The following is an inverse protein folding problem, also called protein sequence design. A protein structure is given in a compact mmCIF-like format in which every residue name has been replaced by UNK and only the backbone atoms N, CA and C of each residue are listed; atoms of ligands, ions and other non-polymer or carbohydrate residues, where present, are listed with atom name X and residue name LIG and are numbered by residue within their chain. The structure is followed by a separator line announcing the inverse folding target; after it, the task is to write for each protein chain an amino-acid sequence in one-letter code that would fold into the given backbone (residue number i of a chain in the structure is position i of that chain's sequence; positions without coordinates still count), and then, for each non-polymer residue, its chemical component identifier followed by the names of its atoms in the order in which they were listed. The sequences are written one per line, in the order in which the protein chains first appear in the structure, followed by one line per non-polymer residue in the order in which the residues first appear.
data_IF_332026822182
#
_entry.id   IF_332026822182
#
_cell.length_a   1.000
_cell.length_b   1.000
_cell.length_c   1.000
_cell.angle_alpha   90.00
_cell.angle_beta   90.00
_cell.angle_gamma   90.00
#
_symmetry.space_group_name_H-M   'P 1'
#
loop_
_entity.id
_entity.type
_entity.pdbx_description
1 polymer ?
#
# COMPACT_ATOMS: atom_id res chain seq x y z
N UNK A 1 22.60 -9.13 14.97
CA UNK A 1 22.80 -11.15 15.16
C UNK A 1 22.27 -11.50 16.37
N UNK A 2 22.83 -10.28 17.18
CA UNK A 2 22.73 -10.97 19.04
C UNK A 2 20.82 -11.11 18.92
N UNK A 3 20.51 -10.21 18.62
CA UNK A 3 18.94 -10.21 18.94
C UNK A 3 18.23 -11.29 18.94
N UNK A 4 18.51 -11.81 17.00
CA UNK A 4 18.12 -12.95 16.36
C UNK A 4 18.67 -14.05 17.04
N UNK A 5 19.57 -14.48 17.33
CA UNK A 5 20.32 -15.29 18.46
C UNK A 5 19.73 -15.74 19.59
N UNK A 6 19.37 -14.51 20.11
CA UNK A 6 18.72 -14.73 21.97
C UNK A 6 17.31 -14.99 21.43
N UNK A 7 16.89 -14.21 21.12
CA UNK A 7 15.51 -14.96 20.66
C UNK A 7 14.83 -16.48 19.98
N UNK A 8 16.41 -16.57 19.02
CA UNK A 8 16.10 -17.92 18.53
C UNK A 8 16.54 -19.00 19.60
N UNK A 9 17.25 -18.72 20.77
CA UNK A 9 17.79 -19.84 21.72
C UNK A 9 16.32 -20.10 22.09
N UNK A 10 15.30 -18.78 22.47
CA UNK A 10 14.35 -19.23 23.67
C UNK A 10 13.45 -20.03 22.75
N UNK A 11 13.55 -20.70 21.91
CA UNK A 11 12.98 -21.78 20.95
C UNK A 11 13.14 -23.04 21.43
N UNK A 12 13.93 -23.31 22.20
CA UNK A 12 14.06 -24.34 22.68
C UNK A 12 13.36 -25.00 24.28
N UNK A 13 14.04 -23.73 24.81
CA UNK A 13 13.29 -23.58 26.15
C UNK A 13 11.60 -23.76 26.04
N UNK A 14 11.06 -23.52 25.19
CA UNK A 14 9.98 -23.14 24.94
C UNK A 14 9.29 -24.09 23.97
N UNK A 15 9.95 -24.96 23.44
CA UNK A 15 9.91 -26.20 23.18
C UNK A 15 9.09 -27.59 24.04
N UNK A 16 10.54 -27.74 24.60
CA UNK A 16 10.45 -28.34 25.76
C UNK A 16 9.35 -27.98 26.98
N UNK A 17 9.23 -26.78 27.44
CA UNK A 17 7.73 -26.48 28.53
C UNK A 17 6.70 -26.79 27.32
N UNK A 18 6.29 -26.94 25.80
CA UNK A 18 5.24 -27.36 25.33
C UNK A 18 4.88 -28.47 25.66
N UNK A 19 6.09 -28.92 25.34
CA UNK A 19 5.98 -31.16 25.19
C UNK A 19 5.83 -31.46 26.34
N UNK A 20 6.44 -30.88 27.67
CA UNK A 20 6.25 -31.37 28.83
C UNK A 20 5.02 -31.37 29.40
N UNK A 21 4.01 -29.99 28.86
CA UNK A 21 2.59 -29.41 29.46
C UNK A 21 1.81 -30.66 28.81
N UNK A 22 2.14 -30.80 27.54
CA UNK A 22 1.24 -32.13 26.53
C UNK A 22 1.45 -33.13 26.94
N UNK A 23 2.27 -33.86 27.33
CA UNK A 23 2.68 -34.94 27.61
C UNK A 23 2.73 -35.39 28.70
N UNK A 24 2.91 -34.39 29.52
CA UNK A 24 3.64 -34.98 30.74
C UNK A 24 5.20 -35.49 31.23
N UNK A 25 5.91 -35.75 30.19
CA UNK A 25 6.64 -36.74 30.38
C UNK A 25 8.33 -35.69 29.92
N UNK A 26 8.84 -36.30 30.96
CA UNK A 26 10.40 -35.53 31.06
C UNK A 26 11.22 -35.70 29.91
N UNK A 27 11.28 -37.11 29.50
CA UNK A 27 11.62 -37.80 28.26
C UNK A 27 11.55 -37.17 26.77
N UNK A 28 10.16 -37.35 26.58
CA UNK A 28 9.81 -36.69 25.42
C UNK A 28 10.33 -35.06 24.97
N UNK A 29 10.02 -34.50 26.48
CA UNK A 29 10.32 -32.92 26.77
C UNK A 29 11.94 -32.60 25.88
N UNK A 30 12.47 -33.68 26.44
CA UNK A 30 13.67 -33.66 26.55
C UNK A 30 14.39 -34.17 25.10
N UNK A 31 14.01 -34.94 25.04
CA UNK A 31 14.18 -35.52 22.86
C UNK A 31 13.77 -34.03 22.36
N UNK A 32 12.38 -33.49 22.52
CA UNK A 32 11.88 -32.67 21.51
C UNK A 32 12.56 -31.29 21.33
N UNK A 33 13.68 -30.80 22.60
CA UNK A 33 14.22 -29.91 22.81
C UNK A 33 16.06 -30.25 22.54
N UNK A 34 16.30 -31.83 22.51
CA UNK A 34 17.30 -31.77 21.88
C UNK A 34 17.65 -31.95 19.98
N UNK A 35 16.29 -32.21 19.73
CA UNK A 35 16.10 -32.59 18.15
C UNK A 35 15.81 -31.02 17.91
N UNK A 36 15.91 -29.90 18.28
CA UNK A 36 15.63 -28.46 18.03
C UNK A 36 16.73 -27.60 18.22
N UNK A 37 17.56 -28.56 19.18
CA UNK A 37 18.74 -28.07 19.24
C UNK A 37 19.96 -28.42 18.45
N UNK A 38 19.97 -29.68 17.68
CA UNK A 38 20.42 -29.70 16.87
C UNK A 38 20.54 -29.60 15.23
N UNK A 39 18.88 -28.99 15.10
CA UNK A 39 18.48 -28.51 13.93
C UNK A 39 18.95 -28.15 13.31
N UNK A 40 19.58 -27.89 11.92
CA UNK A 40 20.61 -26.98 11.50
C UNK A 40 19.95 -25.94 10.24
N UNK A 41 18.14 -26.13 10.44
CA UNK A 41 17.43 -25.21 10.23
C UNK A 41 17.19 -23.86 11.04
N UNK A 42 17.24 -24.91 12.42
CA UNK A 42 16.65 -23.80 13.37
C UNK A 42 17.71 -22.87 13.28
N UNK A 43 19.21 -23.61 13.83
CA UNK A 43 20.59 -22.77 13.92
C UNK A 43 20.75 -21.58 12.79
N UNK A 44 20.85 -22.24 11.38
CA UNK A 44 20.88 -21.22 10.13
C UNK A 44 20.13 -19.89 10.29
N UNK A 45 18.88 -20.40 10.50
CA UNK A 45 17.27 -19.14 10.54
C UNK A 45 18.32 -17.83 11.79
N UNK A 46 18.66 -18.42 12.84
CA UNK A 46 18.78 -17.80 14.05
C UNK A 46 20.00 -17.00 14.08
N UNK A 47 20.92 -17.28 13.65
CA UNK A 47 22.15 -16.75 13.46
C UNK A 47 22.23 -15.35 11.98
N UNK A 48 21.22 -15.67 11.55
CA UNK A 48 21.23 -14.14 10.60
C UNK A 48 20.40 -13.40 11.16
N UNK A 49 20.41 -11.92 10.74
CA UNK A 49 19.50 -10.89 10.88
C UNK A 49 17.97 -11.14 9.83
N UNK A 50 17.34 -11.87 10.80
CA UNK A 50 16.14 -12.66 9.92
C UNK A 50 14.63 -11.69 10.62
N UNK A 51 13.79 -12.00 9.77
CA UNK A 51 12.42 -12.05 11.25
C UNK A 51 11.85 -13.44 11.69
N UNK A 52 12.52 -14.33 10.93
CA UNK A 52 12.01 -15.73 11.18
C UNK A 52 12.00 -15.86 12.63
N UNK A 53 13.40 -15.71 13.23
CA UNK A 53 13.64 -16.26 14.73
C UNK A 53 12.47 -15.12 15.16
N UNK A 54 12.36 -14.24 15.35
CA UNK A 54 11.58 -12.91 16.16
C UNK A 54 10.22 -13.54 15.97
N UNK A 55 9.45 -13.80 14.64
CA UNK A 55 8.42 -14.56 14.73
C UNK A 55 8.61 -15.88 15.22
N UNK A 56 8.92 -17.02 15.32
CA UNK A 56 9.04 -17.71 15.82
C UNK A 56 8.84 -18.10 17.50
N UNK A 57 9.78 -17.08 17.92
CA UNK A 57 9.57 -16.18 19.65
C UNK A 57 8.13 -16.73 19.42
N UNK A 58 7.39 -15.54 18.98
CA UNK A 58 6.16 -14.89 19.43
C UNK A 58 5.29 -16.05 19.27
N UNK A 59 5.26 -17.29 18.23
CA UNK A 59 4.68 -18.40 17.88
C UNK A 59 4.48 -19.48 19.08
N UNK A 60 5.58 -19.54 19.59
CA UNK A 60 5.85 -20.62 20.43
C UNK A 60 5.48 -19.77 21.46
N UNK A 61 6.18 -18.81 21.64
CA UNK A 61 5.32 -17.53 23.36
C UNK A 61 4.00 -17.94 23.26
N UNK A 62 2.88 -17.55 22.09
CA UNK A 62 1.30 -17.92 22.39
C UNK A 62 1.22 -19.64 22.52
N UNK A 63 1.69 -20.48 21.64
CA UNK A 63 1.27 -21.74 22.26
C UNK A 63 1.73 -21.90 23.71
N UNK A 64 2.30 -21.57 24.24
CA UNK A 64 3.03 -21.89 25.20
C UNK A 64 2.66 -21.49 26.11
N UNK A 65 1.76 -19.79 26.40
CA UNK A 65 0.90 -19.56 27.41
C UNK A 65 -0.85 -19.92 27.17
N UNK A 66 -0.63 -20.77 25.86
CA UNK A 66 -2.11 -21.02 25.34
C UNK A 66 -2.52 -21.91 26.47
N UNK A 67 -1.30 -23.33 26.14
CA UNK A 67 -0.95 -24.54 26.96
C UNK A 67 -1.58 -23.99 28.76
N UNK A 68 -0.53 -23.02 29.37
CA UNK A 68 -0.50 -22.66 30.83
C UNK A 68 -2.13 -22.24 30.86
N UNK A 69 -2.25 -21.49 30.32
CA UNK A 69 -3.79 -21.07 30.33
C UNK A 69 -4.79 -22.65 30.49
N UNK A 70 -4.48 -23.16 29.41
CA UNK A 70 -5.72 -24.40 29.58
C UNK A 70 -5.62 -25.42 31.04
N UNK A 71 -3.89 -25.20 31.23
CA UNK A 71 -3.74 -26.02 32.64
C UNK A 71 -4.43 -25.22 33.77
N UNK A 72 -4.73 -24.12 33.91
CA UNK A 72 -5.84 -23.60 35.06
C UNK A 72 -6.76 -22.97 34.77
N UNK A 73 -7.32 -23.81 33.59
CA UNK A 73 -8.74 -23.75 34.02
C UNK A 73 -10.13 -24.00 34.79
N UNK A 74 -8.96 -24.92 35.57
CA UNK A 74 -10.04 -24.88 37.20
C UNK A 74 -10.06 -24.18 38.40
N UNK A 75 -8.73 -22.81 37.85
CA UNK A 75 -8.52 -21.96 38.63
C UNK A 75 -8.59 -20.75 37.97
N UNK A 76 -10.49 -20.30 37.54
CA UNK A 76 -10.73 -19.23 36.57
C UNK A 76 -10.44 -18.26 37.44
N UNK A 77 -10.36 -16.66 36.64
CA UNK A 77 -10.07 -15.53 37.12
C UNK A 77 -9.19 -15.27 38.46
N UNK A 78 -8.27 -16.55 38.76
CA UNK A 78 -6.93 -16.17 39.60
C UNK A 78 -6.01 -15.03 38.82
N UNK A 79 -5.11 -14.59 39.38
CA UNK A 79 -3.82 -13.11 38.86
C UNK A 79 -3.32 -14.74 37.66
N UNK A 80 -2.73 -15.97 37.99
CA UNK A 80 -1.96 -16.41 36.99
C UNK A 80 -2.81 -16.58 35.69
N UNK A 81 -4.17 -17.08 35.97
CA UNK A 81 -4.89 -17.11 34.63
C UNK A 81 -5.37 -15.65 33.96
N UNK A 82 -5.21 -14.43 34.36
CA UNK A 82 -5.02 -13.36 33.85
C UNK A 82 -3.75 -13.17 32.94
N UNK A 83 -2.48 -13.65 34.05
CA UNK A 83 -1.22 -13.70 33.74
C UNK A 83 -0.84 -14.20 32.40
N UNK A 84 -1.36 -15.42 32.24
CA UNK A 84 -1.06 -16.45 30.70
C UNK A 84 -2.28 -16.18 29.71
N UNK A 85 -3.68 -15.78 30.18
CA UNK A 85 -4.46 -14.94 29.17
C UNK A 85 -3.90 -13.96 28.08
N UNK A 86 -3.53 -12.91 29.09
CA UNK A 86 -2.85 -11.32 28.69
C UNK A 86 -1.61 -11.93 28.36
N UNK A 87 -0.66 -12.95 28.42
CA UNK A 87 0.55 -12.98 27.65
C UNK A 87 0.34 -13.83 26.50
N UNK A 88 -0.64 -14.78 26.50
CA UNK A 88 -0.67 -15.18 25.31
C UNK A 88 -1.36 -14.13 23.88
N UNK A 89 -2.10 -13.18 24.90
CA UNK A 89 -3.09 -11.95 23.76
C UNK A 89 -1.24 -11.02 23.13
N UNK A 90 -0.42 -10.61 23.88
CA UNK A 90 0.48 -9.85 23.79
C UNK A 90 1.60 -11.16 23.04
N UNK A 91 1.86 -11.76 22.94
CA UNK A 91 2.59 -12.58 22.15
C UNK A 91 1.84 -12.97 20.74
N UNK A 92 0.13 -13.16 20.81
CA UNK A 92 -0.39 -13.07 19.31
C UNK A 92 -0.36 -11.78 18.42
N UNK A 93 -0.12 -10.55 19.64
CA UNK A 93 -0.03 -9.25 18.67
C UNK A 93 1.30 -9.42 18.25
N UNK A 94 2.48 -9.62 19.32
CA UNK A 94 3.99 -9.88 18.64
C UNK A 94 4.10 -10.41 17.33
N UNK A 95 3.37 -12.03 17.13
CA UNK A 95 3.55 -12.76 15.86
C UNK A 95 2.91 -11.90 14.60
N UNK A 96 2.05 -11.44 14.94
CA UNK A 96 1.22 -10.65 13.22
C UNK A 96 1.98 -9.23 13.31
N UNK A 97 2.42 -8.83 14.31
CA UNK A 97 3.22 -7.21 14.18
C UNK A 97 4.90 -7.49 13.54
N UNK A 98 5.15 -9.00 13.39
CA UNK A 98 6.18 -9.34 12.53
C UNK A 98 6.33 -9.92 11.49
N UNK A 99 5.20 -10.79 11.19
CA UNK A 99 4.96 -11.25 9.67
C UNK A 99 3.27 -11.78 9.79
N UNK A 100 2.56 -11.36 8.24
CA UNK A 100 1.01 -11.81 8.72
C UNK A 100 0.89 -13.41 8.95
N UNK A 101 2.12 -14.18 8.08
CA UNK A 101 1.89 -15.66 8.83
C UNK A 101 1.94 -15.90 10.02
N UNK A 102 1.75 -14.75 11.07
CA UNK A 102 1.60 -15.03 12.46
C UNK A 102 -0.62 -15.15 12.61
N UNK A 103 -1.12 -15.08 11.74
CA UNK A 103 -2.55 -15.55 11.28
C UNK A 103 -2.92 -16.62 11.81
N UNK A 104 -2.03 -17.50 11.35
CA UNK A 104 -2.48 -19.31 11.83
C UNK A 104 -2.23 -19.64 13.32
N UNK A 105 -1.35 -18.90 13.94
CA UNK A 105 -1.40 -19.09 15.74
C UNK A 105 -2.56 -18.23 16.36
N UNK A 106 -2.93 -17.32 15.52
CA UNK A 106 -4.50 -16.74 16.04
C UNK A 106 -5.31 -17.75 15.72
N UNK A 107 -5.28 -18.12 14.81
CA UNK A 107 -6.57 -19.40 14.16
C UNK A 107 -6.50 -20.18 15.20
N UNK A 108 -5.03 -20.87 15.39
CA UNK A 108 -4.75 -22.13 16.40
C UNK A 108 -5.79 -21.85 18.39
N UNK A 109 -5.25 -20.41 18.22
CA UNK A 109 -5.22 -19.71 19.72
C UNK A 109 -7.15 -19.92 20.01
N UNK A 110 -7.42 -19.37 18.59
CA UNK A 110 -8.88 -19.18 18.45
C UNK A 110 -9.97 -20.14 18.35
N UNK A 111 -9.46 -21.53 17.28
CA UNK A 111 -9.96 -22.51 18.06
C UNK A 111 -9.93 -22.95 19.38
N UNK A 112 -8.60 -22.93 19.90
CA UNK A 112 -8.67 -23.45 21.11
C UNK A 112 -9.54 -22.78 22.35
N UNK A 113 -9.67 -21.73 22.19
CA UNK A 113 -10.58 -20.81 22.73
C UNK A 113 -12.28 -21.27 22.61
N UNK A 114 -12.21 -21.44 21.35
CA UNK A 114 -13.84 -21.78 20.79
C UNK A 114 -14.26 -23.16 21.26
N UNK A 115 -13.55 -23.97 21.28
CA UNK A 115 -13.43 -25.44 22.48
C UNK A 115 -13.65 -25.41 23.53
N UNK A 116 -12.80 -24.28 24.26
CA UNK A 116 -13.14 -24.35 25.67
C UNK A 116 -14.28 -23.75 25.93
N UNK A 117 -14.46 -22.42 25.43
CA UNK A 117 -15.64 -22.04 25.56
C UNK A 117 -17.23 -22.95 25.40
N UNK A 118 -16.90 -23.41 24.34
CA UNK A 118 -17.99 -24.47 24.15
C UNK A 118 -18.20 -25.77 25.20
N UNK A 119 -17.41 -25.97 25.79
CA UNK A 119 -17.20 -27.08 27.10
C UNK A 119 -17.74 -26.27 28.37
N UNK A 120 -17.48 -24.97 28.27
CA UNK A 120 -17.60 -24.36 29.31
C UNK A 120 -19.35 -23.58 29.27
N UNK A 121 -19.86 -23.82 28.04
CA UNK A 121 -21.20 -23.63 27.92
C UNK A 121 -22.18 -25.08 27.89
N UNK A 122 -21.31 -26.08 27.67
CA UNK A 122 -21.97 -27.42 27.77
C UNK A 122 -21.93 -27.74 29.72
N UNK A 123 -21.33 -26.82 30.47
CA UNK A 123 -21.29 -27.12 31.91
C UNK A 123 -22.61 -26.56 32.87
N UNK A 124 -23.34 -27.19 32.86
CA UNK A 124 -24.83 -27.11 33.56
C UNK A 124 -24.14 -26.41 34.99
N UNK A 125 -22.96 -26.71 35.70
CA UNK A 125 -22.34 -25.99 37.04
C UNK A 125 -22.53 -24.35 36.60
N UNK A 126 -22.04 -23.99 35.64
CA UNK A 126 -21.67 -22.64 35.42
C UNK A 126 -22.74 -22.09 35.04
N UNK A 127 -22.82 -20.54 36.18
CA UNK A 127 -24.10 -19.77 36.06
C UNK A 127 -24.01 -19.23 34.40
N UNK A 128 -24.84 -18.72 33.37
CA UNK A 128 -24.95 -17.69 32.81
C UNK A 128 -23.96 -15.95 32.79
N UNK A 129 -24.31 -15.38 33.64
CA UNK A 129 -22.98 -14.72 34.42
C UNK A 129 -21.98 -14.74 34.38
N UNK A 130 -21.39 -15.87 34.96
CA UNK A 130 -19.95 -16.58 34.62
C UNK A 130 -19.46 -16.73 33.49
N UNK A 131 -20.25 -17.57 32.36
CA UNK A 131 -19.85 -17.46 31.37
C UNK A 131 -19.71 -16.10 30.37
N UNK A 132 -20.68 -15.90 31.04
CA UNK A 132 -20.54 -13.82 29.95
C UNK A 132 -19.04 -13.53 30.60
N UNK A 133 -18.52 -13.66 31.85
CA UNK A 133 -17.34 -13.11 32.53
C UNK A 133 -16.07 -13.76 31.35
N UNK A 134 -16.56 -14.94 31.55
CA UNK A 134 -15.42 -15.97 30.39
C UNK A 134 -14.98 -15.72 29.09
N UNK A 135 -16.32 -15.20 28.62
CA UNK A 135 -16.58 -14.75 27.20
C UNK A 135 -15.31 -13.20 26.96
N UNK A 136 -15.94 -12.38 27.79
CA UNK A 136 -15.87 -10.80 28.39
C UNK A 136 -14.34 -10.90 28.47
N UNK A 137 -13.78 -11.71 28.81
CA UNK A 137 -12.12 -11.76 29.39
C UNK A 137 -11.45 -12.02 28.16
N UNK A 138 -11.96 -13.29 27.15
CA UNK A 138 -11.50 -13.87 26.16
C UNK A 138 -11.49 -12.79 24.92
N UNK A 139 -12.35 -11.96 25.10
CA UNK A 139 -12.52 -10.87 24.35
C UNK A 139 -11.74 -9.89 24.14
N UNK A 140 -11.67 -9.62 25.79
CA UNK A 140 -10.90 -8.36 25.92
C UNK A 140 -8.74 -8.75 25.95
N UNK A 141 -9.07 -9.72 26.14
CA UNK A 141 -7.16 -10.35 26.14
C UNK A 141 -7.01 -10.76 24.99
N UNK A 142 -7.54 -11.52 24.13
CA UNK A 142 -7.08 -12.45 22.73
C UNK A 142 -7.70 -11.41 21.52
N UNK A 143 -8.61 -10.26 21.87
CA UNK A 143 -8.99 -9.71 20.30
C UNK A 143 -8.82 -8.10 20.35
N UNK A 144 -9.06 -7.67 21.74
CA UNK A 144 -9.03 -6.18 22.00
C UNK A 144 -7.31 -5.15 22.27
N UNK A 145 -6.96 -6.49 23.09
CA UNK A 145 -5.73 -6.04 23.67
C UNK A 145 -4.46 -6.43 21.94
N UNK A 146 -4.67 -7.62 21.56
CA UNK A 146 -3.89 -7.82 20.24
C UNK A 146 -3.77 -6.22 19.32
N UNK A 147 -4.97 -5.94 19.22
CA UNK A 147 -5.44 -5.30 18.35
C UNK A 147 -5.51 -4.36 18.34
N UNK A 148 -5.20 -3.24 19.68
CA UNK A 148 -4.63 -2.12 20.66
C UNK A 148 -2.86 -2.34 20.91
N UNK A 149 -2.50 -3.36 20.78
CA UNK A 149 -1.18 -3.09 21.30
C UNK A 149 -0.42 -2.70 19.11
N UNK A 150 -1.02 -4.46 18.24
CA UNK A 150 -0.56 -3.92 17.08
C UNK A 150 -0.92 -2.61 16.51
N UNK A 151 -2.25 -1.88 16.99
CA UNK A 151 -2.15 -0.05 16.37
C UNK A 151 -0.81 0.57 16.91
N UNK A 152 -0.80 0.53 18.59
CA UNK A 152 0.33 1.54 19.07
C UNK A 152 1.98 1.06 18.14
N UNK A 153 2.04 -0.22 17.93
CA UNK A 153 3.35 -0.57 17.71
C UNK A 153 3.11 0.38 16.03
N UNK A 154 2.43 0.27 15.15
CA UNK A 154 1.90 1.49 14.10
C UNK A 154 2.13 2.84 14.49
N UNK A 155 1.61 3.01 15.27
CA UNK A 155 1.78 4.40 16.00
C UNK A 155 3.34 4.72 16.16
N UNK A 156 4.18 4.33 16.74
CA UNK A 156 5.66 4.26 17.05
C UNK A 156 6.11 3.78 15.62
N UNK A 157 6.08 3.12 14.60
CA UNK A 157 6.18 3.32 13.36
C UNK A 157 6.56 4.50 12.63
N UNK A 158 4.99 4.98 12.71
CA UNK A 158 4.83 6.33 11.95
C UNK A 158 5.22 7.91 12.87
N UNK A 159 5.98 7.32 13.96
CA UNK A 159 6.81 8.65 14.54
C UNK A 159 8.55 8.47 14.42
N UNK A 160 8.67 7.23 14.59
CA UNK A 160 10.26 7.14 13.99
C UNK A 160 10.59 7.30 13.15
N UNK A 161 9.27 6.68 11.89
CA UNK A 161 9.82 6.68 10.33
C UNK A 161 8.86 7.69 9.57
N UNK A 162 9.13 9.21 10.23
CA UNK A 162 8.41 10.33 9.79
C UNK A 162 9.25 11.18 8.85
N UNK A 163 10.67 10.83 8.25
CA UNK A 163 11.04 11.33 6.70
C UNK A 163 10.76 10.33 5.07
N UNK A 164 11.21 11.44 4.47
CA UNK A 164 11.03 10.57 3.17
C UNK A 164 11.96 9.90 2.80
N UNK A 165 11.45 8.90 1.98
CA UNK A 165 12.97 7.78 1.39
C UNK A 165 12.49 7.37 -0.14
N UNK A 166 13.32 6.55 -0.95
CA UNK A 166 12.77 6.03 -1.71
C UNK A 166 11.62 4.84 -1.94
N UNK A 167 11.06 4.61 -0.96
CA UNK A 167 9.97 4.33 -1.21
C UNK A 167 8.58 4.83 -0.83
N UNK A 168 8.59 6.36 -0.56
CA UNK A 168 7.24 6.76 0.18
C UNK A 168 6.49 7.18 -1.78
N UNK A 169 7.00 7.03 -2.93
CA UNK A 169 6.59 7.11 -4.73
C UNK A 169 4.87 6.19 -3.95
N UNK A 170 5.04 4.62 -3.66
CA UNK A 170 4.02 3.73 -3.40
C UNK A 170 2.70 4.37 -2.50
N UNK A 171 2.78 5.29 -1.71
CA UNK A 171 1.94 6.20 -0.67
C UNK A 171 0.89 7.09 -0.99
N UNK A 172 -0.17 7.29 -1.10
CA UNK A 172 -0.79 8.37 -1.19
C UNK A 172 -0.58 10.04 -1.23
N UNK A 173 -0.33 10.97 -1.84
CA UNK A 173 0.36 12.01 -1.86
C UNK A 173 -0.50 12.89 -0.76
N UNK A 174 -1.43 12.71 0.12
CA UNK A 174 -1.76 13.35 1.35
C UNK A 174 -0.88 12.42 2.26
N UNK A 175 -0.22 11.30 2.05
CA UNK A 175 0.36 10.83 3.35
C UNK A 175 1.56 11.20 2.81
N UNK A 176 2.28 10.99 1.36
CA UNK A 176 3.56 11.64 1.25
C UNK A 176 4.11 13.18 1.71
N UNK A 177 3.01 13.86 1.76
CA UNK A 177 3.06 15.16 2.59
C UNK A 177 3.47 15.57 3.89
N UNK A 178 2.92 14.70 4.55
CA UNK A 178 3.29 14.40 6.06
C UNK A 178 5.22 13.72 6.29
N UNK A 179 5.52 13.72 5.50
CA UNK A 179 6.75 13.28 5.70
C UNK A 179 8.03 14.36 5.08
N UNK A 180 8.75 14.14 6.95
CA UNK A 180 9.73 15.36 6.45
C UNK A 180 10.69 15.19 5.43
N UNK A 181 11.15 16.42 4.27
CA UNK A 181 11.88 16.20 3.50
C UNK A 181 11.53 15.89 2.27
N UNK A 182 10.07 15.31 2.25
CA UNK A 182 9.46 15.37 1.04
C UNK A 182 9.14 16.70 0.04
N UNK A 183 8.85 16.42 -0.93
CA UNK A 183 9.20 18.29 -2.05
C UNK A 183 7.46 18.82 -1.56
N UNK A 184 6.72 17.92 -1.33
CA UNK A 184 5.00 18.10 -0.97
C UNK A 184 5.18 18.75 1.03
N UNK A 185 6.00 18.52 1.67
CA UNK A 185 6.31 18.63 2.67
C UNK A 185 6.48 19.94 2.62
N UNK A 186 5.26 20.81 3.70
CA UNK A 186 5.11 22.29 3.57
C UNK A 186 5.55 23.05 2.58
N UNK A 187 4.61 22.32 1.14
CA UNK A 187 5.52 23.16 0.08
C UNK A 187 4.61 24.31 -0.21
N UNK A 188 5.01 24.92 -0.49
CA UNK A 188 4.23 26.82 -0.99
C UNK A 188 4.20 26.46 -2.27
N UNK A 189 3.19 25.38 -2.97
CA UNK A 189 3.08 25.31 -4.05
C UNK A 189 1.81 26.26 -4.22
N UNK A 190 1.57 26.50 -5.28
CA UNK A 190 0.42 27.43 -6.04
C UNK A 190 -0.53 26.35 -5.33
N UNK A 191 -1.97 27.21 -5.13
CA UNK A 191 -2.93 26.10 -4.96
C UNK A 191 -3.41 25.86 -6.02
N UNK A 192 -3.73 26.76 -7.42
CA UNK A 192 -4.41 26.60 -8.32
C UNK A 192 -3.27 26.40 -9.72
N UNK A 193 -3.55 25.29 -10.52
CA UNK A 193 -2.81 24.88 -11.72
C UNK A 193 -2.85 26.40 -12.50
N UNK A 194 -1.78 26.70 -13.75
CA UNK A 194 -1.92 27.43 -15.03
C UNK A 194 -1.55 26.84 -16.40
N UNK A 195 -2.05 27.74 -17.39
CA UNK A 195 -1.45 27.45 -18.56
C UNK A 195 0.06 27.34 -18.07
N UNK A 196 1.18 26.90 -18.88
CA UNK A 196 2.45 26.77 -18.68
C UNK A 196 3.05 25.96 -17.67
N UNK A 197 2.20 25.60 -16.66
CA UNK A 197 3.14 25.19 -15.37
C UNK A 197 3.58 23.66 -15.89
N UNK A 198 4.29 23.40 -15.45
CA UNK A 198 4.96 21.95 -15.04
C UNK A 198 4.51 21.19 -14.10
N UNK A 199 4.10 20.26 -14.47
CA UNK A 199 3.29 19.54 -13.37
C UNK A 199 3.82 18.25 -13.03
N UNK A 200 3.38 17.37 -12.48
CA UNK A 200 3.26 15.62 -12.27
C UNK A 200 1.60 15.46 -11.60
N UNK A 201 1.29 14.52 -12.39
CA UNK A 201 0.47 13.58 -12.89
C UNK A 201 0.68 12.01 -12.39
N UNK A 202 -0.23 11.95 -10.83
CA UNK A 202 -0.53 10.84 -10.18
C UNK A 202 -1.85 10.33 -10.82
N UNK A 203 -1.63 8.60 -10.26
CA UNK A 203 -2.88 7.89 -10.36
C UNK A 203 -3.57 8.15 -9.04
N UNK A 204 -4.74 7.91 -8.70
CA UNK A 204 -5.57 7.83 -7.64
C UNK A 204 -5.69 6.42 -7.18
N UNK A 205 -5.66 5.10 -7.97
CA UNK A 205 -5.52 3.97 -7.55
C UNK A 205 -4.02 3.16 -5.95
N UNK A 206 -4.51 2.66 -5.09
CA UNK A 206 -3.82 2.27 -3.94
C UNK A 206 -2.50 1.91 -5.09
N UNK A 207 -1.02 2.50 -4.84
CA UNK A 207 0.22 2.58 -5.67
C UNK A 207 -0.19 2.33 -6.85
N UNK A 208 -0.92 3.77 -7.56
CA UNK A 208 -0.47 4.26 -8.27
C UNK A 208 0.51 5.18 -8.76
N UNK A 209 1.06 5.32 -9.97
CA UNK A 209 2.39 5.77 -9.73
C UNK A 209 2.02 6.71 -10.91
N UNK A 210 3.24 7.80 -11.50
CA UNK A 210 3.27 9.00 -12.06
C UNK A 210 2.98 8.40 -13.37
N UNK A 211 1.90 9.52 -14.27
CA UNK A 211 1.70 9.36 -16.08
C UNK A 211 3.53 9.67 -16.34
N UNK A 212 4.24 8.80 -17.11
CA UNK A 212 5.50 8.88 -17.41
C UNK A 212 5.48 8.54 -19.16
N UNK A 213 7.11 9.02 -19.43
CA UNK A 213 6.93 8.94 -20.86
C UNK A 213 8.58 9.20 -21.50
N UNK A 214 9.01 8.41 -22.02
CA UNK A 214 10.41 8.04 -22.18
C UNK A 214 10.64 7.69 -23.82
N UNK A 215 11.91 8.20 -24.10
CA UNK A 215 12.23 8.05 -25.88
C UNK A 215 12.03 6.99 -26.67
N UNK A 216 11.72 5.76 -25.80
CA UNK A 216 11.53 4.55 -26.43
C UNK A 216 10.35 4.60 -27.02
N UNK A 217 9.97 3.76 -28.17
CA UNK A 217 8.45 3.72 -28.98
C UNK A 217 7.86 2.72 -28.79
N UNK A 218 6.53 2.38 -29.23
CA UNK A 218 6.29 1.10 -29.07
C UNK A 218 6.82 0.09 -30.26
N UNK A 219 6.88 -0.89 -29.57
CA UNK A 219 7.61 -2.44 -30.21
C UNK A 219 7.00 -2.42 -31.71
N UNK A 220 7.06 -3.25 -32.92
CA UNK A 220 6.15 -3.41 -33.31
C UNK A 220 5.16 -4.70 -33.29
N UNK A 221 4.20 -4.98 -33.98
CA UNK A 221 2.91 -5.42 -33.60
C UNK A 221 2.18 -5.47 -31.98
N UNK A 222 2.66 -4.23 -31.15
CA UNK A 222 2.10 -4.26 -30.39
C UNK A 222 1.37 -2.44 -30.43
N UNK A 223 1.51 -2.16 -31.53
CA UNK A 223 0.54 -0.57 -31.66
C UNK A 223 0.94 -0.17 -32.73
N UNK A 224 0.73 1.20 -32.34
CA UNK A 224 1.19 2.60 -33.43
C UNK A 224 2.42 2.37 -33.26
N UNK A 225 3.38 2.85 -33.87
CA UNK A 225 5.24 2.98 -33.64
C UNK A 225 5.17 4.42 -33.34
N UNK A 226 4.36 4.89 -31.99
CA UNK A 226 5.20 5.97 -31.39
C UNK A 226 5.28 6.39 -30.23
N UNK A 227 5.94 7.09 -29.31
CA UNK A 227 6.69 7.07 -27.90
C UNK A 227 6.03 6.62 -26.68
N UNK A 228 6.23 5.43 -26.20
CA UNK A 228 5.81 4.88 -25.49
C UNK A 228 5.30 5.82 -24.37
N UNK A 229 3.92 5.56 -23.20
CA UNK A 229 3.05 6.57 -22.24
C UNK A 229 2.88 5.75 -21.23
N UNK A 230 3.51 5.69 -19.99
CA UNK A 230 3.63 4.60 -18.97
C UNK A 230 2.77 5.09 -17.70
N UNK A 231 3.03 4.36 -16.75
CA UNK A 231 2.90 4.73 -15.56
C UNK A 231 4.03 4.02 -14.36
N UNK A 232 4.85 5.55 -13.73
CA UNK A 232 6.14 4.73 -13.54
C UNK A 232 5.90 4.55 -11.53
N UNK A 233 6.25 3.93 -11.10
CA UNK A 233 5.84 4.17 -9.46
C UNK A 233 7.22 5.48 -8.29
N UNK A 234 8.03 5.87 -9.28
CA UNK A 234 9.01 6.44 -8.67
C UNK A 234 9.14 7.82 -9.31
N UNK A 235 9.68 8.96 -7.93
CA UNK A 235 10.08 10.49 -9.36
C UNK A 235 10.39 10.44 -9.64
N UNK A 236 10.77 10.93 -11.03
CA UNK A 236 11.78 11.07 -12.58
C UNK A 236 11.45 12.31 -13.06
N UNK A 237 11.88 12.92 -13.60
CA UNK A 237 12.47 13.98 -14.16
C UNK A 237 11.75 13.59 -15.82
N UNK A 238 11.43 12.04 -16.14
CA UNK A 238 10.46 12.43 -17.21
C UNK A 238 9.16 11.64 -16.51
N UNK A 239 8.44 12.21 -15.56
CA UNK A 239 7.20 12.40 -15.23
C UNK A 239 6.79 13.99 -15.45
N UNK A 240 7.31 14.96 -16.15
CA UNK A 240 7.28 16.22 -15.66
C UNK A 240 6.33 16.42 -17.20
N UNK A 241 5.21 17.20 -16.88
CA UNK A 241 4.55 17.48 -18.07
C UNK A 241 4.16 19.32 -17.94
N UNK A 242 4.18 19.24 -18.86
CA UNK A 242 3.73 20.87 -19.28
C UNK A 242 1.99 21.09 -19.62
N UNK A 243 1.51 21.61 -18.83
CA UNK A 243 -0.25 21.85 -19.76
C UNK A 243 -0.12 23.40 -19.99
N UNK A 244 -0.66 22.71 -21.97
CA UNK A 244 -0.93 23.89 -22.83
C UNK A 244 -2.06 23.94 -23.42
N UNK A 245 -2.22 25.21 -23.69
CA UNK A 245 -3.37 24.96 -24.63
C UNK A 245 -3.38 24.26 -26.13
N UNK A 246 -4.74 24.20 -26.27
CA UNK A 246 -5.08 23.76 -28.08
C UNK A 246 -4.51 24.48 -28.77
N UNK A 247 -4.70 25.72 -29.19
CA UNK A 247 -4.41 26.93 -30.05
C UNK A 247 -3.20 27.51 -29.92
N UNK A 248 -3.11 28.22 -28.77
CA UNK A 248 -1.72 28.96 -28.50
C UNK A 248 -1.04 28.84 -27.15
N UNK A 249 0.45 29.18 -27.24
CA UNK A 249 1.34 28.88 -26.21
C UNK A 249 0.93 30.73 -25.25
N UNK A 250 0.20 30.30 -24.05
CA UNK A 250 0.07 31.51 -23.12
C UNK A 250 1.71 32.30 -23.50
N UNK A 251 1.22 33.91 -23.76
CA UNK A 251 2.29 34.50 -24.17
C UNK A 251 2.97 35.27 -22.92
N UNK A 252 4.30 34.92 -22.74
CA UNK A 252 5.41 35.23 -21.46
C UNK A 252 5.07 36.40 -20.92
N UNK A 253 4.70 37.13 -22.20
CA UNK A 253 4.10 38.35 -21.33
C UNK A 253 2.85 38.85 -20.70
N UNK A 254 2.28 38.17 -20.97
CA UNK A 254 0.38 37.69 -20.52
C UNK A 254 0.29 37.09 -18.85
N UNK A 255 -0.66 37.79 -18.13
CA UNK A 255 -1.02 37.11 -16.56
C UNK A 255 -0.90 35.81 -16.43
N UNK A 256 -0.89 35.51 -15.54
CA UNK A 256 -0.83 33.70 -14.94
C UNK A 256 -2.81 33.84 -15.25
N UNK A 257 -2.93 32.48 -16.00
CA UNK A 257 -4.10 32.40 -16.42
C UNK A 257 -4.39 30.89 -16.00
N UNK A 258 -5.59 30.49 -15.37
CA UNK A 258 -5.52 29.42 -14.86
C UNK A 258 -6.46 28.56 -15.21
N UNK A 259 -6.49 27.07 -14.98
CA UNK A 259 -6.84 26.10 -15.77
C UNK A 259 -8.09 25.80 -14.86
N UNK A 260 -9.45 25.87 -15.58
CA UNK A 260 -10.84 25.12 -15.08
C UNK A 260 -10.95 24.00 -15.14
N UNK A 261 -12.58 23.31 -14.33
CA UNK A 261 -12.76 22.57 -15.09
C UNK A 261 -13.43 22.60 -16.38
N UNK A 262 -13.61 21.53 -17.00
CA UNK A 262 -14.22 21.72 -18.44
C UNK A 262 -13.72 22.14 -18.96
N UNK A 263 -12.11 23.23 -19.10
CA UNK A 263 -11.03 23.49 -20.24
C UNK A 263 -10.28 22.21 -20.99
N UNK A 264 -10.28 22.51 -21.96
CA UNK A 264 -9.60 21.58 -23.05
C UNK A 264 -8.02 21.95 -22.83
N UNK A 265 -7.24 21.17 -22.84
CA UNK A 265 -5.54 21.46 -22.68
C UNK A 265 -4.60 20.30 -23.41
N UNK A 266 -3.48 20.88 -23.68
CA UNK A 266 -2.50 19.62 -24.31
C UNK A 266 -1.70 19.14 -23.18
N UNK A 267 -1.66 17.97 -22.77
CA UNK A 267 -0.19 17.18 -22.15
C UNK A 267 1.19 17.43 -22.54
N UNK A 268 1.87 17.99 -22.82
CA UNK A 268 3.27 18.02 -23.32
C UNK A 268 4.09 17.42 -22.31
N UNK A 269 4.92 16.57 -22.42
CA UNK A 269 6.11 15.75 -21.95
C UNK A 269 7.50 16.57 -21.69
N UNK A 270 7.53 17.06 -21.11
CA UNK A 270 8.91 18.58 -20.61
C UNK A 270 10.46 17.82 -21.10
N UNK A 271 10.61 16.69 -21.41
CA UNK A 271 11.86 16.22 -22.00
C UNK A 271 12.10 15.85 -23.16
N UNK A 272 10.70 14.96 -23.82
CA UNK A 272 10.51 14.66 -25.32
C UNK A 272 9.96 15.67 -26.23
N UNK A 273 8.83 16.77 -25.52
CA UNK A 273 8.87 17.35 -26.29
C UNK A 273 7.00 17.08 -27.35
N UNK A 274 6.91 15.52 -26.63
CA UNK A 274 5.67 14.81 -27.62
C UNK A 274 4.48 15.53 -26.37
N UNK A 275 3.53 15.39 -27.58
CA UNK A 275 1.88 15.49 -26.30
C UNK A 275 1.07 14.15 -26.34
N UNK A 276 0.78 14.05 -25.00
CA UNK A 276 0.05 12.90 -24.62
C UNK A 276 -1.23 12.95 -26.14
N UNK A 277 -1.61 11.77 -26.39
CA UNK A 277 -2.34 11.22 -27.98
C UNK A 277 -3.19 10.13 -27.70
N UNK A 278 -3.65 9.88 -28.16
CA UNK A 278 -4.78 8.78 -28.40
C UNK A 278 -5.50 8.92 -29.76
N UNK A 279 -5.68 7.37 -30.27
CA UNK A 279 -5.87 7.15 -31.37
C UNK A 279 -7.14 5.92 -31.15
N UNK A 280 -7.95 5.51 -32.52
CA UNK A 280 -8.65 4.52 -32.06
C UNK A 280 -7.88 2.74 -32.97
N UNK A 281 -6.74 3.22 -31.71
CA UNK A 281 -5.93 1.68 -32.04
C UNK A 281 -5.92 0.96 -30.67
N UNK A 282 -6.13 -0.60 -30.83
CA UNK A 282 -6.43 -1.61 -29.79
C UNK A 282 -4.86 -0.67 -28.35
N UNK A 283 -5.22 -0.64 -27.02
CA UNK A 283 -3.84 -0.95 -25.95
C UNK A 283 -3.35 -2.38 -26.17
N UNK A 284 -2.07 -1.89 -25.57
CA UNK A 284 -1.13 -2.98 -25.72
C UNK A 284 -1.79 -4.15 -24.84
N UNK A 285 -2.08 -4.24 -23.72
CA UNK A 285 -2.34 -5.62 -22.79
C UNK A 285 -4.33 -5.19 -22.53
N UNK A 286 -4.47 -4.18 -22.47
CA UNK A 286 -6.08 -4.13 -22.61
C UNK A 286 -6.51 -3.49 -23.32
N UNK A 287 -7.15 -5.21 -24.50
CA UNK A 287 -7.43 -4.65 -25.84
C UNK A 287 -8.83 -3.56 -25.85
N UNK A 288 -9.84 -3.83 -25.14
CA UNK A 288 -10.74 -3.16 -25.05
C UNK A 288 -10.85 -1.72 -25.03
N UNK A 289 -9.43 -1.18 -24.57
CA UNK A 289 -9.22 0.07 -24.45
C UNK A 289 -8.68 1.04 -25.70
N UNK A 290 -8.27 1.93 -26.38
CA UNK A 290 -7.21 2.69 -26.72
C UNK A 290 -6.23 3.18 -26.17
N UNK A 291 -5.37 3.10 -27.15
CA UNK A 291 -3.80 3.31 -27.17
C UNK A 291 -3.49 4.44 -26.48
N UNK A 292 -2.59 4.86 -25.78
CA UNK A 292 -2.15 6.36 -25.43
C UNK A 292 -0.77 6.07 -25.93
N UNK A 293 -0.18 7.58 -26.34
CA UNK A 293 1.00 7.22 -26.65
C UNK A 293 1.78 8.88 -26.70
N UNK A 294 2.67 8.65 -27.00
CA UNK A 294 3.43 10.35 -27.29
C UNK A 294 3.50 10.60 -28.93
N UNK A 295 3.09 11.85 -29.42
CA UNK A 295 3.08 12.09 -30.81
C UNK A 295 3.06 13.93 -30.84
N UNK A 296 3.59 14.43 -32.47
CA UNK A 296 3.95 15.06 -32.45
C UNK A 296 5.84 15.42 -32.40
N UNK A 297 5.80 16.61 -32.64
CA UNK A 297 7.36 17.16 -32.20
C UNK A 297 7.28 18.81 -31.87
N UNK A 298 8.39 19.04 -31.17
CA UNK A 298 7.95 20.44 -30.55
C UNK A 298 6.79 21.32 -29.87
N UNK A 299 6.01 20.58 -29.16
CA UNK A 299 4.52 20.57 -29.04
C UNK A 299 3.94 20.92 -30.38
N UNK A 300 3.99 20.79 -31.42
CA UNK A 300 2.86 20.72 -32.82
C UNK A 300 2.34 19.06 -32.55
N UNK A 301 1.30 18.97 -33.25
CA UNK A 301 -0.10 17.95 -33.15
C UNK A 301 -1.22 18.24 -33.47
N UNK A 302 -1.74 17.28 -33.25
CA UNK A 302 -3.10 17.07 -34.12
C UNK A 302 -4.47 17.19 -33.04
N UNK A 303 -5.87 17.41 -33.29
CA UNK A 303 -6.81 17.38 -32.73
C UNK A 303 -7.11 15.92 -31.62
N UNK A 304 -6.34 15.16 -31.79
CA UNK A 304 -6.21 13.67 -30.91
C UNK A 304 -5.27 13.97 -29.54
N UNK A 305 -4.22 15.29 -29.27
CA UNK A 305 -3.70 15.51 -28.73
C UNK A 305 -4.74 16.51 -27.32
N UNK A 306 -5.88 16.82 -27.45
CA UNK A 306 -7.01 17.73 -26.88
C UNK A 306 -7.46 16.83 -26.12
N UNK A 307 -7.33 16.79 -24.74
CA UNK A 307 -7.80 16.42 -23.42
C UNK A 307 -8.93 17.31 -22.46
N UNK A 308 -9.58 16.98 -22.56
CA UNK A 308 -10.76 17.54 -21.38
C UNK A 308 -10.70 17.16 -19.97
N UNK A 309 -10.29 18.49 -18.80
CA UNK A 309 -9.72 18.37 -17.88
C UNK A 309 -11.09 18.64 -17.08
N UNK A 310 -11.37 17.24 -16.57
CA UNK A 310 -12.72 17.69 -15.39
C UNK A 310 -12.36 17.27 -14.31
N UNK A 311 -13.14 18.09 -12.64
CA UNK A 311 -12.82 17.90 -11.67
C UNK A 311 -13.49 16.94 -11.28
N UNK A 312 -13.74 15.91 -10.18
CA UNK A 312 -14.98 14.79 -9.88
C UNK A 312 -15.65 16.06 -9.19
N UNK A 313 -16.72 15.95 -9.25
CA UNK A 313 -18.24 16.80 -8.40
C UNK A 313 -17.54 18.06 -8.57
N UNK A 314 -16.97 18.86 -9.58
CA UNK A 314 -16.70 20.26 -9.96
C UNK A 314 -18.02 20.48 -10.68
N UNK A 315 -17.75 22.36 -10.66
CA UNK A 315 -18.99 22.92 -11.72
C UNK A 315 -17.89 23.96 -12.67
N UNK A 316 -18.33 23.90 -13.18
CA UNK A 316 -18.44 25.29 -14.73
C UNK A 316 -17.06 25.86 -14.08
N UNK A 317 -16.23 26.91 -14.35
CA UNK A 317 -15.51 27.61 -13.47
C UNK A 317 -14.45 27.15 -12.56
N UNK A 318 -15.09 26.21 -11.85
CA UNK A 318 -14.21 25.32 -10.66
C UNK A 318 -12.50 25.30 -10.78
N UNK A 319 -11.87 26.13 -10.22
CA UNK A 319 -10.35 25.95 -10.84
C UNK A 319 -9.73 24.65 -9.93
N UNK A 320 -8.88 24.27 -10.52
CA UNK A 320 -8.12 22.83 -10.06
C UNK A 320 -6.98 23.28 -9.03
N UNK A 321 -7.41 21.81 -8.05
CA UNK A 321 -6.49 22.47 -7.29
C UNK A 321 -5.02 21.24 -6.82
N UNK A 322 -4.13 21.90 -6.82
CA UNK A 322 -3.07 20.78 -6.34
C UNK A 322 -3.39 19.94 -4.75
N UNK A 323 -3.03 18.83 -5.30
CA UNK A 323 -3.19 17.47 -4.29
C UNK A 323 -4.85 17.31 -3.84
N UNK A 324 -5.50 18.23 -3.83
CA UNK A 324 -6.96 17.92 -3.67
C UNK A 324 -7.62 17.75 -4.52
N UNK A 325 -7.70 18.21 -5.73
CA UNK A 325 -8.89 17.77 -6.96
C UNK A 325 -8.14 16.80 -7.28
N UNK A 326 -9.59 15.46 -7.51
CA UNK A 326 -9.40 14.33 -8.44
C UNK A 326 -9.74 14.92 -9.73
N UNK A 327 -9.08 14.35 -10.33
CA UNK A 327 -9.24 14.98 -12.00
C UNK A 327 -9.21 13.73 -12.89
N UNK A 328 -10.30 14.07 -14.25
CA UNK A 328 -10.49 13.07 -14.69
C UNK A 328 -9.85 13.54 -16.32
N UNK A 329 -9.16 13.03 -17.11
CA UNK A 329 -8.48 13.71 -18.37
C UNK A 329 -9.46 12.96 -19.71
N UNK A 330 -10.32 13.59 -20.28
CA UNK A 330 -11.23 12.50 -21.24
C UNK A 330 -11.21 13.74 -22.62
N UNK A 331 -10.29 12.36 -23.79
CA UNK A 331 -9.64 12.66 -24.88
C UNK A 331 -10.82 12.95 -25.74
N UNK A 332 -10.98 13.84 -26.23
CA UNK A 332 -12.05 14.96 -26.84
C UNK A 332 -12.68 14.48 -28.33
N UNK A 333 -11.56 13.63 -28.76
CA UNK A 333 -11.80 13.23 -30.28
C UNK A 333 -12.61 11.90 -30.49
N UNK A 334 -12.27 11.18 -29.42
CA UNK A 334 -13.06 9.82 -29.23
C UNK A 334 -13.64 9.52 -27.57
N UNK A 335 -14.15 10.57 -26.56
CA UNK A 335 -14.60 10.37 -25.46
C UNK A 335 -14.23 9.59 -24.21
N UNK A 336 -12.94 8.46 -24.81
CA UNK A 336 -12.24 8.06 -23.72
C UNK A 336 -12.11 8.87 -22.68
N UNK A 337 -11.17 8.27 -21.67
CA UNK A 337 -11.03 8.31 -20.24
C UNK A 337 -9.41 7.58 -20.22
N UNK A 338 -8.37 8.98 -19.85
CA UNK A 338 -7.16 8.42 -19.93
C UNK A 338 -7.11 7.47 -18.68
N UNK A 339 -6.39 6.11 -18.72
CA UNK A 339 -6.55 4.82 -17.56
C UNK A 339 -5.09 4.36 -17.35
N UNK A 340 -5.45 4.29 -16.30
CA UNK A 340 -3.91 3.61 -15.68
C UNK A 340 -4.66 1.91 -15.35
N UNK A 341 -4.33 1.19 -16.22
CA UNK A 341 -5.22 -0.72 -16.12
C UNK A 341 -4.54 -0.90 -15.34
N UNK A 342 -3.34 -0.63 -13.89
CA UNK A 342 -2.99 -1.55 -13.48
C UNK A 342 -1.71 -2.57 -13.93
N UNK A 343 -2.06 -3.28 -15.46
CA UNK A 343 -1.20 -3.93 -15.62
C UNK A 343 -0.09 -3.47 -15.81
N UNK A 344 1.35 -4.33 -16.28
CA UNK A 344 2.46 -4.62 -15.73
C UNK A 344 2.51 -5.23 -17.15
N UNK A 345 3.45 -3.86 -17.91
CA UNK A 345 3.87 -4.14 -19.35
C UNK A 345 5.05 -4.92 -19.67
N UNK A 346 5.10 -5.91 -20.45
CA UNK A 346 6.18 -6.87 -20.00
C UNK A 346 7.64 -6.07 -20.82
N UNK A 347 8.81 -6.68 -20.49
CA UNK A 347 10.58 -6.32 -21.13
C UNK A 347 10.39 -4.80 -21.97
N UNK A 348 9.91 -4.86 -23.00
CA UNK A 348 10.09 -3.82 -24.02
C UNK A 348 9.30 -2.60 -23.45
N UNK A 349 8.53 -2.36 -22.42
CA UNK A 349 7.75 -1.50 -21.48
C UNK A 349 8.63 -1.60 -20.07
N UNK A 350 9.76 -1.79 -19.78
CA UNK A 350 10.56 -1.46 -18.91
C UNK A 350 9.78 -2.15 -17.63
N UNK A 351 8.84 -3.06 -17.67
CA UNK A 351 7.74 -3.58 -16.53
C UNK A 351 7.52 -2.20 -15.59
N UNK A 352 6.92 -1.35 -16.47
CA UNK A 352 5.93 0.04 -16.33
C UNK A 352 4.63 -0.54 -16.05
N UNK A 353 3.59 0.13 -15.91
CA UNK A 353 2.61 -0.43 -16.02
C UNK A 353 1.72 0.87 -17.14
N UNK A 354 0.77 -0.21 -17.85
CA UNK A 354 -0.21 0.69 -18.60
C UNK A 354 -0.76 1.51 -18.52
N UNK A 355 -1.05 2.98 -19.24
CA UNK A 355 -1.84 3.61 -19.66
C UNK A 355 -2.76 3.42 -20.96
N UNK A 356 -3.79 3.59 -20.88
CA UNK A 356 -4.62 3.36 -21.88
C UNK A 356 -6.18 4.22 -22.36
N UNK A 357 -6.70 4.48 -22.77
CA UNK A 357 -8.25 5.00 -23.26
C UNK A 357 -8.83 4.46 -22.61
N UNK A 358 -9.55 4.34 -21.78
CA UNK A 358 -10.97 3.23 -21.67
C UNK A 358 -12.16 4.65 -22.38
N UNK A 359 -13.00 3.79 -23.23
CA UNK A 359 -14.20 3.72 -23.73
C UNK A 359 -15.36 3.93 -22.49
N UNK A 360 -14.97 3.56 -21.63
CA UNK A 360 -16.11 2.97 -20.88
C UNK A 360 -16.17 4.69 -19.50
N UNK A 361 -16.97 5.67 -19.38
CA UNK A 361 -17.14 6.25 -18.32
C UNK A 361 -17.26 5.52 -17.09
N UNK A 362 -16.53 4.87 -16.76
CA UNK A 362 -16.99 4.18 -15.24
C UNK A 362 -15.88 5.12 -14.05
N UNK A 363 -16.43 5.68 -13.27
CA UNK A 363 -15.61 6.81 -12.00
C UNK A 363 -15.30 5.66 -11.10
N UNK A 364 -13.87 5.23 -11.48
CA UNK A 364 -13.04 4.45 -10.82
C UNK A 364 -11.68 5.04 -10.73
N UNK A 365 -11.01 4.92 -9.26
CA UNK A 365 -9.63 4.90 -8.95
C UNK A 365 -9.05 4.81 -10.28
N UNK A 366 -8.67 4.56 -11.07
CA UNK A 366 -7.99 3.69 -12.19
C UNK A 366 -8.05 5.24 -13.13
N UNK A 367 -9.38 5.08 -13.17
CA UNK A 367 -9.74 6.47 -14.26
C UNK A 367 -9.82 8.34 -13.90
N UNK A 368 -8.69 8.08 -12.19
CA UNK A 368 -8.76 9.27 -11.73
C UNK A 368 -7.57 9.53 -11.41
N UNK A 369 -7.29 10.97 -11.42
CA UNK A 369 -5.48 11.12 -11.54
C UNK A 369 -5.48 12.46 -10.52
N UNK A 370 -4.27 12.99 -10.04
CA UNK A 370 -4.21 14.28 -9.04
C UNK A 370 -2.90 14.90 -9.37
N UNK A 371 -3.53 15.88 -9.44
CA UNK A 371 -1.74 16.87 -9.56
C UNK A 371 -1.21 17.04 -8.24
N UNK A 372 0.09 16.10 -8.42
CA UNK A 372 1.41 16.12 -6.85
C UNK A 372 1.94 17.24 -7.04
N UNK A 373 2.91 17.48 -8.08
CA UNK A 373 3.93 18.78 -7.85
C UNK A 373 3.18 19.66 -8.38
N UNK A 374 3.93 20.99 -8.98
CA UNK A 374 2.91 22.08 -9.84
C UNK A 374 4.22 22.54 -9.46
N UNK A 375 5.04 23.48 -10.52
CA UNK A 375 5.56 24.21 -10.87
C UNK A 375 5.46 25.59 -11.56
N UNK A 376 5.72 26.85 -11.40
CA UNK A 376 5.24 27.52 -12.46
C UNK A 376 5.78 29.19 -11.79
N UNK A 377 7.20 29.45 -13.13
CA UNK A 377 8.14 30.89 -12.34
C UNK A 377 6.89 32.11 -12.00
N UNK A 378 5.90 32.14 -13.15
CA UNK A 378 4.83 33.17 -12.74
C UNK A 378 4.21 33.37 -11.70
N UNK A 379 3.39 31.85 -10.69
CA UNK A 379 2.86 32.06 -9.99
C UNK A 379 3.52 32.05 -8.47
N UNK A 380 3.34 32.75 -8.18
CA UNK A 380 4.24 33.08 -6.58
C UNK A 380 3.32 32.56 -5.38
#
# INVERSE_FOLDING_TARGET
VQLCATLGSCLIPFAYLIVLELTGSVTAALLSAAILVFDTGCITISQYILLDPILMFFILGAVLCMLKFNVMRDRPFCVYWWLWLTLTGLNLAGALGVKFVGIFVIVLVGLNTMCDLWQLLGNTRVSLGAFGKHLLARMLCLILLPLAFYTALFGIHFLVLSKSGPGDGFFSSAFQSRLIGNNLHNASMPEHIAYGSIITVKNARTAGGYLHSHWHLYPEGVGVRQQQVTTYLHKDHNNLWIIKKPEHNPDPDCPVEHVHHGHVIRLEHKETSRNIHSHQHEAPLTKKHQQVTGYGMNGTGDSNDFWRIEVVGGQNGDLIKVLRSKIRLTHLATGCVLYSSGKTLPKWGWEQVEVSCSPYLRETPNSLWNIEDHINAKCK
#
